data_IF_394557124803
#
_entry.id   IF_394557124803
#
_cell.length_a   1.000
_cell.length_b   1.000
_cell.length_c   1.000
_cell.angle_alpha   90.00
_cell.angle_beta   90.00
_cell.angle_gamma   90.00
#
_symmetry.space_group_name_H-M   'P 1'
#
loop_
_entity.id
_entity.type
_entity.pdbx_description
1 polymer ?
#
# COMPACT_ATOMS: atom_id res chain seq x y z
N UNK A 1 12.60 -4.88 -12.30
CA UNK A 1 12.28 -4.54 -13.53
C UNK A 1 12.09 -5.23 -14.78
N UNK A 2 13.12 -5.49 -15.41
CA UNK A 2 13.32 -6.39 -16.78
C UNK A 2 12.36 -7.47 -16.77
N UNK A 3 12.51 -8.50 -15.81
CA UNK A 3 11.24 -9.17 -15.58
C UNK A 3 9.72 -9.43 -15.36
N UNK A 4 9.63 -8.04 -15.03
CA UNK A 4 7.90 -7.48 -14.75
C UNK A 4 7.70 -6.67 -16.27
N UNK A 5 8.76 -6.42 -16.78
CA UNK A 5 8.43 -5.72 -17.97
C UNK A 5 8.10 -6.57 -19.33
N UNK A 6 9.06 -7.65 -19.17
CA UNK A 6 8.63 -9.17 -19.98
C UNK A 6 7.12 -9.94 -19.75
N UNK A 7 6.53 -9.63 -18.50
CA UNK A 7 5.06 -9.74 -18.04
C UNK A 7 4.32 -9.09 -18.75
N UNK A 8 4.25 -7.95 -18.54
CA UNK A 8 3.58 -6.94 -19.73
C UNK A 8 3.39 -7.13 -21.01
N UNK A 9 5.07 -7.55 -21.60
CA UNK A 9 4.31 -7.65 -22.74
C UNK A 9 4.41 -8.94 -23.64
N UNK A 10 3.98 -10.15 -22.71
CA UNK A 10 3.31 -11.11 -22.70
C UNK A 10 1.89 -11.23 -23.22
N UNK A 11 0.86 -9.55 -22.60
CA UNK A 11 -0.27 -10.05 -22.24
C UNK A 11 -1.12 -8.67 -22.88
N UNK A 12 -1.04 -8.77 -24.16
CA UNK A 12 -2.09 -7.96 -25.43
C UNK A 12 -1.89 -6.66 -24.82
N UNK A 13 -0.74 -5.96 -23.89
CA UNK A 13 -0.33 -4.42 -23.66
C UNK A 13 -1.43 -3.92 -22.72
N UNK A 14 -1.69 -4.74 -21.37
CA UNK A 14 -2.43 -4.11 -20.59
C UNK A 14 -1.67 -3.76 -19.49
N UNK A 15 -1.91 -2.82 -18.73
CA UNK A 15 -1.29 -2.40 -17.56
C UNK A 15 -0.88 -3.29 -16.53
N UNK A 16 0.00 -4.06 -15.95
CA UNK A 16 -0.02 -4.65 -14.72
C UNK A 16 0.18 -4.12 -13.39
N UNK A 17 -0.93 -3.80 -13.01
CA UNK A 17 -1.13 -2.93 -11.15
C UNK A 17 -0.26 -3.68 -10.19
N UNK A 18 1.38 -3.25 -10.05
CA UNK A 18 1.89 -3.77 -8.84
C UNK A 18 2.30 -2.85 -7.58
N UNK A 19 2.57 -3.26 -6.36
CA UNK A 19 3.13 -2.44 -5.37
C UNK A 19 4.46 -2.72 -5.19
N UNK A 20 5.30 -1.77 -5.90
CA UNK A 20 7.00 -1.85 -5.48
C UNK A 20 7.69 -1.89 -4.76
N UNK A 21 6.93 -1.46 -3.46
CA UNK A 21 6.94 -1.69 -1.92
C UNK A 21 6.61 -3.02 -1.49
N UNK A 22 5.50 -3.78 -1.70
CA UNK A 22 5.99 -5.17 -1.60
C UNK A 22 6.39 -6.36 -2.17
N UNK A 23 6.98 -6.03 -3.57
CA UNK A 23 8.10 -6.41 -4.44
C UNK A 23 9.44 -6.21 -3.53
N UNK A 24 9.40 -5.20 -3.21
CA UNK A 24 11.17 -5.08 -2.20
C UNK A 24 11.33 -5.18 -1.34
N UNK A 25 10.42 -5.02 -0.40
CA UNK A 25 10.42 -5.71 1.22
C UNK A 25 10.14 -7.14 1.36
N UNK A 26 9.76 -7.53 0.17
CA UNK A 26 9.50 -9.27 -0.28
C UNK A 26 11.36 -9.34 -0.57
N UNK A 27 12.36 -8.72 -1.49
CA UNK A 27 13.61 -9.43 -1.79
C UNK A 27 14.45 -8.76 -0.51
N UNK A 28 14.11 -7.92 0.26
CA UNK A 28 15.10 -7.09 1.41
C UNK A 28 14.48 -8.10 2.39
N UNK A 29 13.63 -8.70 2.44
CA UNK A 29 12.98 -9.05 3.99
C UNK A 29 12.80 -8.10 4.73
N UNK A 30 12.69 -6.96 4.98
CA UNK A 30 12.60 -5.96 5.57
C UNK A 30 11.51 -4.92 5.30
N UNK A 31 10.59 -4.78 6.79
CA UNK A 31 9.59 -3.73 6.17
C UNK A 31 9.83 -2.07 6.00
N UNK A 32 10.19 -1.50 5.06
CA UNK A 32 10.34 -0.63 4.57
C UNK A 32 8.94 0.18 4.09
N UNK A 33 9.03 1.38 3.94
CA UNK A 33 7.97 2.24 3.98
C UNK A 33 8.17 3.08 2.78
N UNK A 34 9.62 3.18 2.87
CA UNK A 34 10.03 4.13 1.70
C UNK A 34 10.12 4.00 0.45
N UNK A 35 10.23 2.48 0.22
CA UNK A 35 10.22 2.09 -1.17
C UNK A 35 8.91 1.58 -2.20
N UNK A 36 8.19 2.68 -2.28
CA UNK A 36 6.93 3.19 -2.84
C UNK A 36 7.12 3.90 -3.90
N UNK A 37 6.72 3.33 -5.25
CA UNK A 37 6.86 3.96 -6.81
C UNK A 37 5.83 5.28 -6.76
N UNK A 38 5.03 4.83 -6.07
CA UNK A 38 3.77 5.62 -6.24
C UNK A 38 4.13 7.10 -5.55
N UNK A 39 3.81 8.16 -5.60
CA UNK A 39 3.78 9.51 -4.61
C UNK A 39 2.55 9.37 -4.18
N UNK A 40 2.14 10.19 -2.45
CA UNK A 40 1.10 10.03 -1.66
C UNK A 40 0.32 10.58 -2.55
N UNK A 41 -1.40 10.85 -2.13
CA UNK A 41 -2.05 11.85 -3.30
C UNK A 41 -2.00 13.14 -2.33
N UNK A 42 -1.28 13.40 -1.50
CA UNK A 42 -1.21 14.64 -0.85
C UNK A 42 -0.01 15.22 -1.51
N UNK A 43 0.89 14.86 -1.82
CA UNK A 43 2.15 14.49 -2.79
C UNK A 43 1.51 15.12 -4.28
N UNK A 44 1.10 14.61 -4.90
CA UNK A 44 0.28 14.80 -5.88
C UNK A 44 -0.36 16.08 -6.03
N UNK A 45 -1.62 16.17 -5.50
CA UNK A 45 -1.85 17.52 -4.98
C UNK A 45 -1.13 18.38 -5.27
N UNK A 46 0.05 18.52 -4.21
CA UNK A 46 1.04 19.73 -4.43
C UNK A 46 1.70 20.04 -5.72
N UNK A 47 1.94 18.93 -6.42
CA UNK A 47 2.26 18.98 -7.04
C UNK A 47 1.60 19.26 -9.01
N UNK A 48 0.83 18.67 -8.56
CA UNK A 48 -0.07 19.04 -9.45
C UNK A 48 -0.23 20.56 -9.61
N UNK A 49 -0.49 21.89 -8.82
CA UNK A 49 -0.99 22.78 -8.39
C UNK A 49 0.73 23.16 -8.66
N UNK A 50 1.78 22.79 -8.09
CA UNK A 50 2.72 23.41 -9.29
C UNK A 50 3.02 23.28 -10.14
N UNK A 51 3.21 22.35 -10.82
CA UNK A 51 3.32 21.75 -12.47
C UNK A 51 2.70 22.93 -13.37
N UNK A 52 1.01 23.03 -13.21
CA UNK A 52 -0.10 23.26 -14.31
C UNK A 52 0.05 24.89 -14.02
N UNK A 53 0.56 25.33 -12.79
CA UNK A 53 0.45 26.71 -12.32
C UNK A 53 -1.35 26.72 -11.66
N UNK A 54 -1.78 27.69 -10.32
CA UNK A 54 -3.19 27.76 -10.00
C UNK A 54 -2.93 28.87 -8.82
N UNK A 55 -3.70 28.56 -7.85
CA UNK A 55 -4.02 29.74 -6.45
C UNK A 55 -2.52 29.01 -5.68
N UNK A 56 -2.61 29.61 -4.74
CA UNK A 56 -1.19 29.78 -3.58
C UNK A 56 -1.67 28.97 -2.95
N UNK A 57 -0.89 27.61 -2.54
CA UNK A 57 -1.54 26.64 -1.61
C UNK A 57 -1.07 27.28 -0.21
N UNK A 58 -0.78 28.16 0.23
CA UNK A 58 -0.45 28.94 1.47
C UNK A 58 -1.65 29.84 2.25
N UNK A 59 -1.94 29.51 3.22
CA UNK A 59 -3.48 29.69 3.80
C UNK A 59 -4.77 28.71 3.51
N UNK A 60 -4.33 27.38 2.65
CA UNK A 60 -5.02 26.56 2.50
C UNK A 60 -5.36 25.52 2.99
N UNK A 61 -6.80 24.55 2.67
CA UNK A 61 -7.12 23.53 3.10
C UNK A 61 -7.35 22.33 2.89
N UNK A 62 -6.55 21.35 3.10
CA UNK A 62 -5.91 19.99 2.89
C UNK A 62 -6.98 19.18 3.19
N UNK A 63 -7.77 18.14 2.15
CA UNK A 63 -8.52 17.13 2.55
C UNK A 63 -8.21 16.36 2.19
N UNK A 64 -8.03 15.34 3.02
CA UNK A 64 -7.20 13.57 2.57
C UNK A 64 -7.71 12.59 3.09
N UNK A 65 -7.95 11.19 2.46
CA UNK A 65 -8.71 10.48 3.56
C UNK A 65 -7.90 9.58 4.53
N UNK A 66 -6.66 9.48 4.71
CA UNK A 66 -6.04 9.13 5.72
C UNK A 66 -5.23 10.68 6.06
N UNK A 67 -4.71 10.39 7.52
CA UNK A 67 -3.93 11.44 8.16
C UNK A 67 -2.12 11.69 7.22
N UNK A 68 -1.72 12.65 7.39
CA UNK A 68 -0.33 13.10 6.60
C UNK A 68 0.62 12.45 7.41
N UNK A 69 1.38 11.32 6.54
CA UNK A 69 2.90 10.86 7.13
C UNK A 69 3.60 11.58 7.40
N UNK A 70 4.96 11.55 7.70
CA UNK A 70 6.00 12.28 8.29
C UNK A 70 6.01 13.27 6.94
N UNK A 71 6.58 12.84 5.84
CA UNK A 71 6.95 13.53 4.75
C UNK A 71 5.80 14.04 3.97
N UNK A 72 4.66 13.86 4.14
CA UNK A 72 3.52 15.01 4.16
C UNK A 72 3.37 15.56 4.46
N UNK A 73 3.24 15.63 5.99
CA UNK A 73 3.19 16.73 6.99
C UNK A 73 4.37 17.75 6.88
N UNK A 74 5.60 17.34 6.73
CA UNK A 74 6.15 17.99 5.96
C UNK A 74 6.06 19.56 5.24
N UNK A 75 5.89 18.64 3.85
CA UNK A 75 5.22 19.20 2.47
C UNK A 75 4.33 20.35 3.50
N UNK A 76 3.20 19.84 4.22
CA UNK A 76 1.88 20.42 4.17
C UNK A 76 2.66 21.95 5.21
N UNK A 77 2.93 21.44 5.90
CA UNK A 77 3.79 22.60 7.00
C UNK A 77 4.74 23.55 6.14
N UNK A 78 5.26 23.57 5.63
CA UNK A 78 6.32 24.04 4.78
C UNK A 78 5.10 24.98 3.27
N UNK A 79 4.49 24.42 3.14
CA UNK A 79 3.73 25.15 2.19
C UNK A 79 2.51 26.39 2.78
N UNK A 80 2.55 26.14 3.80
CA UNK A 80 2.10 27.04 4.67
C UNK A 80 0.11 26.67 4.96
N UNK A 81 -0.11 25.19 4.72
CA UNK A 81 -1.57 24.93 5.02
C UNK A 81 -1.85 25.01 6.34
N UNK A 82 -2.94 25.20 6.23
CA UNK A 82 -3.42 26.22 7.97
C UNK A 82 -4.58 25.00 8.32
N UNK A 83 -5.22 24.22 7.76
CA UNK A 83 -6.29 22.83 8.17
C UNK A 83 -5.95 21.76 7.36
N UNK A 84 -6.29 20.59 8.02
CA UNK A 84 -6.07 19.35 6.95
C UNK A 84 -7.27 18.70 7.95
N UNK A 85 -8.20 18.41 7.03
CA UNK A 85 -8.95 17.24 7.05
C UNK A 85 -9.22 15.94 6.71
N UNK A 86 -9.14 15.41 7.53
CA UNK A 86 -8.79 13.62 7.48
C UNK A 86 -10.08 12.76 7.56
N UNK A 87 -10.14 11.45 7.21
CA UNK A 87 -10.93 10.44 7.34
C UNK A 87 -10.52 9.58 8.81
N UNK A 88 -9.56 8.58 8.05
CA UNK A 88 -9.05 8.17 9.08
C UNK A 88 -7.47 8.29 9.44
N UNK A 89 -6.68 7.95 10.84
CA UNK A 89 -5.72 8.23 11.55
C UNK A 89 -4.82 7.53 10.69
N UNK A 90 -3.53 8.43 10.26
CA UNK A 90 -2.50 6.95 9.78
C UNK A 90 -1.61 6.81 10.86
N UNK A 91 -1.20 5.69 11.04
CA UNK A 91 0.02 5.02 11.59
C UNK A 91 1.52 5.74 11.63
N UNK A 92 1.81 6.59 12.44
CA UNK A 92 3.19 7.30 12.73
C UNK A 92 3.15 8.45 13.58
N UNK A 93 4.26 8.92 14.04
CA UNK A 93 4.70 9.99 14.24
C UNK A 93 4.44 11.44 13.73
N UNK A 94 3.79 11.39 12.65
CA UNK A 94 3.81 12.92 11.83
C UNK A 94 3.31 14.07 12.87
N UNK A 95 2.02 13.57 13.37
CA UNK A 95 1.10 14.35 14.60
C UNK A 95 1.74 15.16 15.47
N UNK A 96 2.80 14.25 16.07
CA UNK A 96 3.54 14.23 17.71
C UNK A 96 4.90 15.36 17.21
N UNK A 97 5.45 14.90 16.40
CA UNK A 97 7.11 15.22 15.45
C UNK A 97 6.50 16.08 14.79
N UNK A 98 5.77 17.15 13.68
CA UNK A 98 5.58 17.74 12.71
C UNK A 98 4.36 18.87 13.26
N UNK A 99 3.03 17.94 13.36
CA UNK A 99 2.28 19.19 13.00
C UNK A 99 1.80 19.83 14.63
N UNK A 100 2.33 19.66 15.42
CA UNK A 100 1.95 19.32 17.18
C UNK A 100 2.96 20.66 17.55
N UNK A 101 4.12 21.26 16.24
CA UNK A 101 5.45 21.60 16.91
C UNK A 101 5.33 23.13 15.89
N UNK A 102 5.96 24.14 16.79
CA UNK A 102 6.56 25.94 15.59
C UNK A 102 5.22 26.17 15.47
N UNK A 103 5.59 27.59 14.75
CA UNK A 103 4.64 28.45 14.67
C UNK A 103 3.01 28.68 14.26
N UNK A 104 4.03 28.68 13.11
CA UNK A 104 2.56 28.19 11.78
C UNK A 104 1.59 26.84 11.33
N UNK A 105 1.75 26.23 12.66
CA UNK A 105 1.06 24.55 12.82
C UNK A 105 -0.58 24.53 11.48
N UNK A 106 -0.31 23.66 11.27
CA UNK A 106 -2.05 23.35 10.65
C UNK A 106 -2.66 22.50 11.76
N UNK A 107 -4.30 23.00 11.54
CA UNK A 107 -4.80 22.77 12.73
C UNK A 107 -5.29 21.16 11.71
N UNK A 108 -5.39 20.27 12.43
CA UNK A 108 -5.72 18.65 12.08
C UNK A 108 -6.98 18.79 12.85
N UNK A 109 -8.64 18.35 11.61
CA UNK A 109 -9.42 18.16 12.10
C UNK A 109 -10.34 16.68 11.55
N UNK A 110 -10.67 16.09 12.03
CA UNK A 110 -11.49 14.92 11.68
C UNK A 110 -12.78 15.17 10.88
N UNK A 111 -12.96 14.81 10.05
CA UNK A 111 -13.63 14.82 8.95
C UNK A 111 -15.47 14.58 9.55
N UNK A 112 -16.36 15.06 10.01
CA UNK A 112 -17.25 15.26 10.51
C UNK A 112 -18.83 14.99 9.22
N UNK A 113 -18.65 15.03 7.55
CA UNK A 113 -19.89 14.85 6.47
C UNK A 113 -19.96 13.45 6.59
N UNK A 114 -20.22 12.89 5.60
CA UNK A 114 -20.94 11.74 5.46
C UNK A 114 -19.98 10.37 5.54
N UNK A 115 -19.37 10.09 6.57
CA UNK A 115 -18.72 9.21 7.10
C UNK A 115 -19.38 8.01 7.09
N UNK A 116 -19.77 7.08 6.72
CA UNK A 116 -20.27 6.21 6.53
C UNK A 116 -20.56 4.70 5.95
N UNK A 117 -21.12 3.68 6.81
CA UNK A 117 -21.32 2.24 5.62
C UNK A 117 -21.90 2.68 4.78
N UNK A 118 -23.15 3.66 4.38
CA UNK A 118 -23.81 4.03 3.11
C UNK A 118 -22.35 4.64 1.90
N UNK A 119 -21.88 5.00 2.23
CA UNK A 119 -20.59 5.99 1.26
C UNK A 119 -19.84 4.81 0.61
N UNK A 120 -19.31 3.93 2.34
CA UNK A 120 -18.46 2.37 1.32
C UNK A 120 -19.15 1.18 0.67
N UNK A 121 -20.53 1.09 1.22
CA UNK A 121 -21.11 0.13 0.27
C UNK A 121 -21.62 0.73 -1.18
N UNK A 122 -21.77 2.18 -1.46
CA UNK A 122 -22.00 2.10 -2.82
C UNK A 122 -20.73 2.87 -3.56
N UNK A 123 -19.63 3.36 -3.31
CA UNK A 123 -18.56 3.55 -3.92
C UNK A 123 -17.31 2.59 -3.64
N UNK A 124 -17.35 1.87 -2.61
CA UNK A 124 -16.39 1.01 -2.58
C UNK A 124 -16.27 -0.11 -3.42
N UNK A 125 -15.47 -0.87 -4.34
CA UNK A 125 -15.83 -1.83 -5.76
C UNK A 125 -15.72 -2.99 -4.72
N UNK A 126 -16.81 -4.03 -4.91
CA UNK A 126 -16.45 -5.56 -4.24
C UNK A 126 -15.38 -6.25 -3.93
N UNK A 127 -14.38 -5.95 -4.66
CA UNK A 127 -13.52 -6.37 -5.29
C UNK A 127 -12.05 -5.05 -5.74
N UNK A 128 -10.86 -5.05 -4.67
CA UNK A 128 -9.57 -3.98 -4.89
C UNK A 128 -9.27 -4.09 -6.60
N UNK A 129 -9.22 -3.27 -7.91
CA UNK A 129 -9.04 -3.87 -9.35
C UNK A 129 -7.64 -4.62 -9.17
N UNK A 130 -6.64 -4.41 -8.19
CA UNK A 130 -5.29 -5.01 -8.05
C UNK A 130 -5.40 -6.67 -7.90
N UNK A 131 -6.42 -7.00 -7.01
CA UNK A 131 -7.23 -8.54 -6.36
C UNK A 131 -7.40 -8.95 -7.60
N UNK A 132 -8.64 -8.23 -8.21
CA UNK A 132 -9.35 -8.59 -9.59
C UNK A 132 -8.28 -9.15 -10.60
N UNK A 133 -7.21 -8.09 -10.97
CA UNK A 133 -5.91 -8.44 -11.96
C UNK A 133 -5.55 -9.52 -11.47
N UNK A 134 -4.90 -10.14 -9.84
CA UNK A 134 -4.51 -11.08 -9.89
C UNK A 134 -4.82 -12.56 -10.34
N UNK A 135 -6.07 -12.45 -9.84
CA UNK A 135 -7.11 -13.63 -10.69
C UNK A 135 -7.16 -14.31 -11.69
N UNK A 136 -7.69 -12.78 -12.46
CA UNK A 136 -7.55 -12.94 -14.05
C UNK A 136 -6.08 -13.30 -14.96
N UNK A 137 -5.02 -13.43 -13.96
CA UNK A 137 -4.41 -13.47 -14.93
C UNK A 137 -3.14 -14.12 -14.18
N UNK A 138 -3.40 -14.74 -13.15
CA UNK A 138 -2.84 -16.38 -12.19
C UNK A 138 -0.93 -15.81 -12.07
N UNK A 139 -1.33 -14.17 -11.71
CA UNK A 139 -0.13 -13.43 -11.78
C UNK A 139 1.34 -14.29 -10.39
N UNK A 140 2.31 -15.20 -10.89
CA UNK A 140 2.97 -15.67 -10.02
C UNK A 140 3.66 -14.57 -9.19
N UNK A 141 2.88 -14.59 -7.86
CA UNK A 141 3.67 -13.99 -6.48
C UNK A 141 5.56 -14.21 -6.58
N UNK A 142 5.73 -13.09 -6.65
CA UNK A 142 7.51 -13.00 -6.48
C UNK A 142 7.70 -13.63 -5.01
N UNK A 143 8.98 -14.30 -4.70
CA UNK A 143 9.14 -15.00 -3.42
C UNK A 143 10.95 -14.84 -3.69
N UNK A 144 11.27 -14.08 -2.77
CA UNK A 144 12.81 -13.93 -2.55
C UNK A 144 13.25 -16.20 -2.42
N UNK A 145 14.05 -16.24 -2.98
CA UNK A 145 14.34 -17.88 -2.83
C UNK A 145 15.53 -17.80 -1.60
N UNK A 146 16.33 -16.69 -1.19
CA UNK A 146 17.05 -17.03 0.05
C UNK A 146 15.98 -16.57 1.35
N UNK A 147 14.96 -16.22 1.32
CA UNK A 147 13.99 -15.61 2.19
C UNK A 147 12.62 -16.26 1.79
N UNK A 148 12.14 -17.20 1.51
CA UNK A 148 10.67 -17.58 1.10
C UNK A 148 9.49 -16.73 1.85
N UNK A 149 8.56 -15.95 1.26
CA UNK A 149 7.67 -15.50 2.01
C UNK A 149 7.12 -16.17 2.76
N UNK A 150 6.35 -16.30 3.62
CA UNK A 150 5.88 -16.80 5.10
C UNK A 150 4.10 -17.29 3.80
N UNK A 151 4.32 -17.03 3.24
CA UNK A 151 2.72 -17.66 2.57
C UNK A 151 3.25 -18.94 1.17
N UNK A 152 4.09 -18.35 1.08
CA UNK A 152 4.94 -20.18 -0.17
C UNK A 152 5.58 -20.88 1.04
N UNK A 153 5.70 -20.60 2.12
CA UNK A 153 6.45 -21.88 3.47
C UNK A 153 5.07 -21.99 4.21
N UNK A 154 4.59 -21.60 3.95
CA UNK A 154 2.84 -22.48 3.94
C UNK A 154 2.11 -23.18 3.48
N UNK A 155 1.96 -22.92 2.38
CA UNK A 155 1.87 -23.91 1.31
C UNK A 155 2.69 -25.03 0.96
N UNK A 156 4.20 -24.73 1.10
CA UNK A 156 5.45 -25.87 1.01
C UNK A 156 5.30 -26.82 2.13
N UNK A 157 4.62 -25.83 3.50
CA UNK A 157 4.77 -26.83 4.32
C UNK A 157 3.12 -27.82 4.54
N UNK A 158 2.20 -27.47 4.23
CA UNK A 158 0.91 -28.04 3.94
C UNK A 158 0.92 -28.94 2.94
N UNK A 159 1.60 -29.15 1.92
CA UNK A 159 2.58 -30.39 0.68
C UNK A 159 3.16 -31.38 1.63
N UNK A 160 4.20 -30.85 2.02
CA UNK A 160 4.86 -31.64 3.10
C UNK A 160 4.26 -32.46 4.21
N UNK A 161 3.46 -32.17 5.20
CA UNK A 161 2.87 -32.62 5.86
C UNK A 161 1.66 -33.53 5.06
N UNK A 162 1.30 -33.42 3.83
CA UNK A 162 0.45 -34.35 3.27
C UNK A 162 1.37 -35.43 2.77
N UNK A 163 2.24 -35.20 2.11
CA UNK A 163 3.21 -36.37 2.12
C UNK A 163 3.76 -37.06 3.22
N UNK A 164 3.90 -36.70 4.18
CA UNK A 164 4.42 -37.37 5.50
C UNK A 164 3.25 -38.14 6.12
N UNK A 165 1.87 -37.89 6.07
CA UNK A 165 0.83 -38.46 6.43
C UNK A 165 0.37 -39.86 5.17
N UNK A 166 1.21 -39.40 3.79
CA UNK A 166 0.86 -40.68 2.61
C UNK A 166 1.85 -41.39 3.44
N UNK A 167 3.06 -41.01 3.56
CA UNK A 167 4.25 -41.87 3.97
C UNK A 167 3.90 -42.67 5.11
N UNK A 168 3.56 -41.82 6.32
CA UNK A 168 2.98 -42.90 7.96
C UNK A 168 2.45 -44.21 7.51
N UNK A 169 1.08 -43.52 6.78
CA UNK A 169 0.55 -44.59 6.52
C UNK A 169 0.94 -46.22 5.43
N UNK A 170 2.15 -45.53 4.88
CA UNK A 170 2.38 -46.92 3.85
C UNK A 170 3.32 -47.34 4.45
N UNK A 171 3.85 -46.81 6.25
CA UNK A 171 4.91 -47.18 6.42
C UNK A 171 4.21 -48.40 7.91
N UNK A 172 2.98 -47.64 7.79
CA UNK A 172 2.27 -48.88 8.99
C UNK A 172 1.60 -49.98 8.41
N UNK A 173 1.33 -49.66 6.88
CA UNK A 173 0.97 -50.81 5.87
C UNK A 173 2.10 -52.10 6.25
N UNK A 174 3.47 -51.35 6.07
CA UNK A 174 4.62 -52.28 5.67
C UNK A 174 5.24 -53.05 7.33
N UNK A 175 4.30 -52.44 8.09
CA UNK A 175 4.82 -53.26 9.73
C UNK A 175 4.04 -54.63 10.32
N UNK A 176 3.37 -54.68 9.29
CA UNK A 176 2.13 -56.07 9.30
C UNK A 176 2.87 -56.90 8.68
#
# INVERSE_FOLDING_TARGET
VQRLLSLIAKDNGRNLAYCFKSVQNEIEGEKNQVHTRSLHAEENAFLQISKHGGQKVSGGILFTTASPCELCAKKAYQLGIKKIFFIDPYPGIATDHVISVGIDRPVLELFRGAVGRAFYQLYQPVMPYKDELELVFEIPKYSNPDKKSRSVLQSENEKLQERIRVLESELDSRKI
#
